data_IF_556185751267
#
_entry.id   IF_556185751267
#
_cell.length_a   1.000
_cell.length_b   1.000
_cell.length_c   1.000
_cell.angle_alpha   90.00
_cell.angle_beta   90.00
_cell.angle_gamma   90.00
#
_symmetry.space_group_name_H-M   'P 1'
#
loop_
_entity.id
_entity.type
_entity.pdbx_description
1 polymer ?
#
# COMPACT_ATOMS: atom_id res chain seq x y z
N UNK A 1 -12.01 -18.54 -1.71
CA UNK A 1 -10.11 -18.23 -1.55
C UNK A 1 -9.69 -17.30 -1.89
N UNK A 2 -9.67 -15.75 -1.18
CA UNK A 2 -10.10 -14.56 -1.63
C UNK A 2 -8.07 -14.33 -1.36
N UNK A 3 -8.21 -13.88 -2.63
CA UNK A 3 -6.90 -12.88 -2.70
C UNK A 3 -6.88 -11.49 -2.28
N UNK A 4 -7.13 -11.27 -0.93
CA UNK A 4 -6.79 -10.07 -0.76
C UNK A 4 -5.61 -9.12 -1.26
N UNK A 5 -5.55 -8.30 -2.26
CA UNK A 5 -4.70 -7.28 -3.06
C UNK A 5 -4.65 -6.31 -2.47
N UNK A 6 -3.73 -5.55 -1.77
CA UNK A 6 -3.50 -4.20 -1.26
C UNK A 6 -3.56 -3.20 -2.17
N UNK A 7 -2.68 -3.30 -3.22
CA UNK A 7 -2.78 -2.55 -4.01
C UNK A 7 -2.76 -2.25 -5.58
N UNK A 8 -3.62 -1.62 -6.01
CA UNK A 8 -4.08 -1.74 -7.46
C UNK A 8 -3.07 -0.54 -7.75
N UNK A 9 -2.32 -0.37 -8.59
CA UNK A 9 -1.88 1.08 -9.14
C UNK A 9 -2.47 1.03 -10.32
N UNK A 10 -3.26 2.52 -10.72
CA UNK A 10 -3.66 2.55 -12.18
C UNK A 10 -3.10 4.11 -12.78
N UNK A 11 -1.79 4.16 -13.52
CA UNK A 11 -1.42 5.05 -14.22
C UNK A 11 -0.16 6.06 -13.78
N UNK A 12 0.90 6.42 -14.41
CA UNK A 12 1.79 7.49 -14.16
C UNK A 12 1.43 8.68 -14.73
N UNK A 13 0.00 9.32 -14.34
CA UNK A 13 -0.48 10.45 -14.61
C UNK A 13 -0.56 11.61 -13.06
N UNK A 14 0.66 12.34 -13.01
CA UNK A 14 0.69 13.18 -11.98
C UNK A 14 -0.82 14.15 -11.82
N UNK A 15 -1.10 14.35 -12.79
CA UNK A 15 -2.30 15.59 -12.93
C UNK A 15 -3.40 14.45 -12.89
N UNK A 16 -3.86 13.44 -12.90
CA UNK A 16 -5.06 12.75 -13.06
C UNK A 16 -5.55 13.13 -11.97
N UNK A 17 -7.22 12.91 -11.81
CA UNK A 17 -7.88 12.76 -10.81
C UNK A 17 -7.37 11.85 -9.67
N UNK A 18 -7.26 12.36 -7.74
CA UNK A 18 -7.17 11.12 -7.11
C UNK A 18 -8.92 10.17 -6.82
N UNK A 19 -8.55 9.09 -6.89
CA UNK A 19 -9.54 7.96 -7.22
C UNK A 19 -9.89 8.24 -5.79
N UNK A 20 -11.33 7.75 -5.84
CA UNK A 20 -12.14 7.44 -4.36
C UNK A 20 -11.54 6.16 -3.80
N UNK A 21 -10.94 6.40 -2.67
CA UNK A 21 -10.24 5.46 -2.08
C UNK A 21 -11.63 4.34 -1.84
N UNK A 22 -12.64 4.03 -1.45
CA UNK A 22 -13.40 3.23 -1.20
C UNK A 22 -14.22 2.63 -2.70
N UNK A 23 -13.43 3.06 -3.56
CA UNK A 23 -13.85 2.67 -5.18
C UNK A 23 -14.25 1.01 -6.05
N UNK A 24 -13.35 0.61 -5.25
CA UNK A 24 -13.17 -1.11 -5.16
C UNK A 24 -13.56 -1.66 -4.15
N UNK A 25 -14.22 -0.96 -2.94
CA UNK A 25 -14.97 -1.79 -1.91
C UNK A 25 -16.26 -2.91 -1.86
N UNK A 26 -15.84 -3.97 -1.75
CA UNK A 26 -16.68 -5.14 -2.03
C UNK A 26 -17.44 -5.64 -0.29
N UNK A 27 -18.46 -5.91 -0.51
CA UNK A 27 -19.73 -6.09 0.98
C UNK A 27 -18.80 -6.69 2.14
N UNK A 28 -18.58 -5.77 3.06
CA UNK A 28 -17.91 -6.85 3.79
C UNK A 28 -15.99 -6.53 3.71
N UNK A 29 -15.82 -5.69 3.07
CA UNK A 29 -14.67 -5.88 2.60
C UNK A 29 -14.20 -4.72 2.16
N UNK A 30 -13.05 -3.64 2.89
CA UNK A 30 -12.73 -2.52 2.30
C UNK A 30 -11.89 -1.83 1.39
N UNK A 31 -11.05 -2.65 0.40
CA UNK A 31 -10.36 -2.50 -0.59
C UNK A 31 -10.04 -0.79 -0.90
N UNK A 32 -8.88 -0.24 -0.87
CA UNK A 32 -8.09 0.79 -0.33
C UNK A 32 -7.56 1.09 -2.02
N UNK A 33 -8.43 2.10 -2.86
CA UNK A 33 -7.72 2.00 -3.89
C UNK A 33 -6.81 3.57 -4.38
N UNK A 34 -5.95 3.52 -4.08
CA UNK A 34 -4.53 5.01 -4.40
C UNK A 34 -4.30 4.97 -5.64
N UNK A 35 -3.95 6.52 -5.98
CA UNK A 35 -2.65 6.49 -6.94
C UNK A 35 -1.57 6.50 -6.85
N UNK A 36 -0.47 6.23 -7.38
CA UNK A 36 0.74 6.59 -7.01
C UNK A 36 1.28 7.63 -7.73
N UNK A 37 1.25 8.66 -6.91
CA UNK A 37 1.75 10.16 -7.80
C UNK A 37 3.39 10.27 -7.30
N UNK A 38 3.86 9.74 -7.01
CA UNK A 38 5.97 9.73 -6.54
C UNK A 38 6.14 8.02 -6.48
N UNK A 39 6.87 7.85 -7.57
CA UNK A 39 7.65 6.52 -7.50
C UNK A 39 8.92 6.99 -7.29
N UNK A 40 10.36 7.06 -6.42
CA UNK A 40 11.66 7.07 -6.02
C UNK A 40 12.51 5.62 -5.86
N UNK A 41 13.16 6.05 -6.37
CA UNK A 41 14.76 4.80 -5.67
C UNK A 41 15.18 5.46 -4.94
N UNK A 42 15.27 5.00 -3.28
CA UNK A 42 16.20 5.97 -2.96
C UNK A 42 17.64 5.36 -2.93
N UNK A 43 18.61 6.31 -2.01
CA UNK A 43 20.52 6.01 -2.16
C UNK A 43 20.59 4.63 -1.59
N UNK A 44 19.64 3.45 -0.77
CA UNK A 44 20.03 2.23 0.00
C UNK A 44 19.44 1.77 -1.02
N UNK A 45 19.11 2.29 -2.14
CA UNK A 45 18.14 0.91 -3.35
C UNK A 45 16.72 1.07 -3.23
N UNK A 46 16.14 0.90 -1.89
CA UNK A 46 14.79 1.12 -1.40
C UNK A 46 14.10 1.94 -2.50
N UNK A 47 12.58 1.63 -2.55
CA UNK A 47 11.49 2.34 -3.22
C UNK A 47 10.58 2.77 -2.64
N UNK A 48 10.33 4.48 -2.98
CA UNK A 48 9.08 4.79 -1.88
C UNK A 48 8.04 5.23 -3.03
N UNK A 49 7.09 4.70 -2.64
CA UNK A 49 5.81 5.01 -3.56
C UNK A 49 4.26 5.94 -2.27
N UNK A 50 4.41 7.34 -2.94
CA UNK A 50 3.27 7.88 -2.67
C UNK A 50 1.94 7.40 -3.26
N UNK A 51 1.35 7.06 -2.05
CA UNK A 51 -0.22 6.94 -2.57
C UNK A 51 -1.00 7.98 -2.24
N UNK A 52 -1.85 8.49 -2.72
CA UNK A 52 -3.00 9.18 -2.86
C UNK A 52 -4.16 9.24 -3.24
N UNK A 53 -4.88 9.34 -2.38
CA UNK A 53 -6.71 9.21 -3.00
C UNK A 53 -7.45 10.28 -2.31
N UNK A 54 -8.79 10.28 -2.85
CA UNK A 54 -9.87 11.26 -1.87
C UNK A 54 -10.57 9.88 -1.18
N UNK A 55 -11.09 10.90 -0.03
CA UNK A 55 -12.74 9.74 0.87
C UNK A 55 -13.66 11.13 0.77
N UNK A 56 -14.92 11.03 -0.05
CA UNK A 56 -15.54 12.20 0.60
C UNK A 56 -15.36 13.61 0.38
N UNK A 57 -14.41 13.73 -0.95
CA UNK A 57 -13.45 15.11 -0.67
C UNK A 57 -12.70 15.16 0.09
N UNK A 58 -12.22 14.74 0.82
CA UNK A 58 -10.98 14.56 1.81
C UNK A 58 -10.20 14.00 1.57
N UNK A 59 -8.80 14.98 0.88
CA UNK A 59 -7.36 14.11 0.58
C UNK A 59 -6.78 13.14 1.40
N UNK A 60 -6.35 11.96 1.34
CA UNK A 60 -5.69 10.81 2.24
C UNK A 60 -4.51 10.71 1.55
N UNK A 61 -3.58 10.01 2.13
CA UNK A 61 -2.10 9.10 1.83
C UNK A 61 -1.45 8.92 2.31
N UNK A 62 -0.85 7.79 1.67
CA UNK A 62 0.57 7.18 2.48
C UNK A 62 1.76 6.92 2.10
N UNK A 63 2.91 7.36 2.67
CA UNK A 63 4.60 6.80 1.81
C UNK A 63 4.61 5.39 2.18
N UNK A 64 4.55 4.70 1.37
CA UNK A 64 4.99 3.12 1.16
C UNK A 64 6.31 2.99 0.48
N UNK A 65 7.00 2.44 1.57
CA UNK A 65 8.27 2.34 1.60
C UNK A 65 8.84 0.77 1.49
N UNK A 66 9.47 0.19 0.23
CA UNK A 66 9.53 -1.23 -0.19
C UNK A 66 11.30 -1.30 -0.41
N UNK A 67 11.37 -2.28 0.70
CA UNK A 67 13.09 -2.58 1.23
C UNK A 67 13.81 -3.06 -0.15
N UNK A 68 15.00 -2.72 -0.41
CA UNK A 68 16.05 -3.03 -1.56
C UNK A 68 16.28 -4.29 -1.99
N UNK A 69 15.32 -5.25 -0.77
CA UNK A 69 16.06 -6.69 -0.82
C UNK A 69 14.58 -7.71 -0.36
N UNK A 70 14.12 -8.74 -1.32
CA UNK A 70 12.92 -9.52 -1.50
C UNK A 70 13.82 -10.69 -1.53
N UNK A 71 14.39 -11.77 -0.45
CA UNK A 71 14.78 -13.10 -0.97
C UNK A 71 13.39 -13.97 -1.27
N UNK A 72 13.47 -14.90 -1.96
CA UNK A 72 12.42 -15.51 -2.10
C UNK A 72 12.26 -16.71 -0.48
N UNK A 73 10.68 -16.32 -0.01
CA UNK A 73 9.80 -17.30 0.79
C UNK A 73 9.52 -18.10 0.19
N UNK A 74 9.93 -19.47 1.30
CA UNK A 74 9.52 -21.19 0.92
C UNK A 74 8.66 -21.07 1.83
N UNK A 75 7.62 -21.42 1.15
CA UNK A 75 5.85 -21.99 1.96
C UNK A 75 6.12 -22.95 1.89
N UNK A 76 5.07 -23.89 2.07
CA UNK A 76 4.86 -25.44 2.12
C UNK A 76 4.85 -25.75 1.03
N UNK A 77 5.47 -26.80 0.49
CA UNK A 77 5.67 -27.89 -0.87
C UNK A 77 4.46 -28.20 -1.40
N UNK A 78 3.58 -27.37 -0.92
CA UNK A 78 1.58 -27.55 -1.67
C UNK A 78 1.64 -26.34 -2.36
N UNK A 79 2.18 -24.53 -2.09
CA UNK A 79 2.04 -23.53 -2.81
C UNK A 79 2.97 -23.11 -4.16
N UNK A 80 1.85 -23.64 -5.75
CA UNK A 80 2.51 -23.32 -6.90
C UNK A 80 3.14 -22.30 -7.13
N UNK A 81 3.26 -20.78 -5.93
CA UNK A 81 3.82 -20.23 -6.71
C UNK A 81 5.47 -19.11 -5.90
N UNK A 82 5.61 -18.52 -6.34
CA UNK A 82 7.74 -18.10 -5.84
C UNK A 82 6.56 -16.46 -4.95
N UNK A 83 6.73 -16.87 -4.03
CA UNK A 83 6.93 -15.91 -3.12
C UNK A 83 8.71 -15.34 -2.75
N UNK A 84 8.19 -14.05 -2.25
CA UNK A 84 9.15 -13.02 -1.56
C UNK A 84 8.96 -12.30 -0.45
N UNK A 85 9.54 -11.95 0.36
CA UNK A 85 9.63 -12.06 1.96
C UNK A 85 10.75 -10.15 1.64
N UNK A 86 10.12 -9.45 2.16
CA UNK A 86 10.62 -8.00 2.17
C UNK A 86 10.27 -7.38 3.68
N UNK A 87 11.08 -5.81 3.59
CA UNK A 87 10.63 -4.89 4.49
C UNK A 87 9.37 -4.12 4.07
N UNK A 88 8.16 -3.99 4.81
CA UNK A 88 7.45 -2.86 3.99
C UNK A 88 7.55 -2.00 5.09
N UNK A 89 7.51 -0.51 4.87
CA UNK A 89 7.54 0.85 5.71
C UNK A 89 6.23 1.68 5.51
N UNK A 90 5.26 1.52 6.38
CA UNK A 90 4.60 3.32 6.26
C UNK A 90 4.81 4.17 7.09
N UNK A 91 5.20 5.44 6.23
CA UNK A 91 5.42 6.58 6.50
C UNK A 91 4.58 7.56 6.71
N UNK A 92 3.99 8.50 7.58
CA UNK A 92 3.22 9.41 7.36
C UNK A 92 3.60 10.40 6.61
N UNK A 93 2.50 11.52 5.90
CA UNK A 93 2.77 12.46 5.07
C UNK A 93 1.83 13.65 5.74
N UNK A 94 1.92 13.34 6.91
CA UNK A 94 1.17 14.51 8.03
C UNK A 94 -0.35 14.54 8.14
N UNK A 95 -1.25 15.47 7.51
CA UNK A 95 -2.86 15.35 7.85
C UNK A 95 -3.21 14.00 6.52
N UNK A 96 -2.65 14.28 5.45
CA UNK A 96 -3.71 13.29 4.95
C UNK A 96 -3.26 11.92 5.41
N UNK A 97 -2.29 11.58 5.98
CA UNK A 97 -1.88 9.92 7.02
C UNK A 97 -2.75 9.76 7.93
N UNK A 98 -3.05 11.16 8.60
CA UNK A 98 -3.89 11.42 9.48
C UNK A 98 -6.08 11.09 9.11
N UNK A 99 -5.76 11.47 8.34
CA UNK A 99 -6.99 11.51 7.76
C UNK A 99 -7.28 10.15 7.22
N UNK A 100 -6.53 9.15 6.71
CA UNK A 100 -6.46 8.06 6.34
C UNK A 100 -6.87 6.99 7.35
N UNK A 101 -6.03 7.36 8.45
CA UNK A 101 -6.33 6.51 9.71
C UNK A 101 -7.69 6.39 10.47
N UNK A 102 -8.28 7.98 10.66
CA UNK A 102 -10.12 8.02 10.76
C UNK A 102 -10.85 7.50 9.77
N UNK A 103 -10.22 7.48 8.82
CA UNK A 103 -11.36 6.83 7.64
C UNK A 103 -11.40 5.40 8.06
N UNK A 104 -10.43 5.03 7.98
CA UNK A 104 -9.93 3.54 8.39
C UNK A 104 -10.46 2.91 9.53
N UNK A 105 -10.64 4.17 10.94
CA UNK A 105 -11.58 4.03 12.28
C UNK A 105 -12.82 3.77 11.89
N UNK A 106 -13.40 4.45 11.21
CA UNK A 106 -14.80 5.00 10.59
C UNK A 106 -15.73 3.93 10.05
N UNK A 107 -14.74 3.45 8.98
CA UNK A 107 -14.93 2.22 7.91
C UNK A 107 -15.13 0.70 8.32
N UNK A 108 -14.15 0.62 9.35
CA UNK A 108 -13.66 -0.42 9.70
C UNK A 108 -14.41 -1.26 11.10
N UNK A 109 -15.16 -0.02 11.66
CA UNK A 109 -16.06 0.31 12.90
C UNK A 109 -15.51 -0.19 14.32
N UNK A 110 -13.73 0.31 13.70
CA UNK A 110 -12.74 -0.03 15.00
C UNK A 110 -12.66 0.48 16.53
N UNK A 111 -13.80 1.90 16.67
CA UNK A 111 -13.85 2.56 17.85
C UNK A 111 -12.21 2.81 18.38
N UNK A 112 -11.01 2.84 17.82
CA UNK A 112 -9.64 3.03 18.12
C UNK A 112 -9.74 4.40 18.18
N UNK A 113 -10.47 5.60 17.66
CA UNK A 113 -10.05 7.11 17.69
C UNK A 113 -8.82 7.09 17.66
N UNK A 114 -8.01 7.05 16.62
CA UNK A 114 -6.60 7.54 16.12
C UNK A 114 -6.50 8.60 16.41
N UNK A 115 -5.09 9.18 16.66
CA UNK A 115 -5.08 10.41 16.49
C UNK A 115 -4.55 11.45 15.61
N UNK A 116 -3.03 10.39 15.21
CA UNK A 116 -2.35 10.49 14.60
C UNK A 116 -1.19 9.49 13.92
N UNK A 117 -0.63 8.97 12.44
CA UNK A 117 -0.15 8.74 12.32
C UNK A 117 1.20 8.77 13.18
N UNK A 118 1.90 7.52 13.30
CA UNK A 118 3.04 7.79 13.58
C UNK A 118 4.21 7.72 12.16
N UNK A 119 4.77 8.14 12.60
CA UNK A 119 6.26 8.92 11.52
C UNK A 119 6.74 7.90 10.84
N UNK A 120 6.96 6.58 11.44
CA UNK A 120 7.21 5.25 10.87
C UNK A 120 6.80 4.26 11.33
N UNK A 121 6.40 3.00 10.67
CA UNK A 121 5.46 1.78 11.01
C UNK A 121 6.55 1.00 10.35
N UNK A 122 6.92 0.00 10.94
CA UNK A 122 7.81 -1.24 9.68
C UNK A 122 7.09 -3.04 9.95
N UNK A 123 6.72 -3.41 8.96
CA UNK A 123 6.46 -4.45 8.39
C UNK A 123 6.66 -5.60 8.13
N UNK A 124 6.62 -7.09 7.92
CA UNK A 124 6.77 -7.89 7.02
C UNK A 124 6.33 -7.95 6.13
N UNK A 125 6.71 -8.01 4.93
CA UNK A 125 5.88 -7.83 3.47
C UNK A 125 5.76 -9.42 2.99
N UNK A 126 4.88 -9.89 1.88
CA UNK A 126 4.85 -11.04 1.52
C UNK A 126 4.63 -10.56 -0.40
N UNK A 127 5.04 -10.78 -0.87
CA UNK A 127 4.63 -10.80 -2.47
C UNK A 127 4.40 -12.48 -3.04
N UNK A 128 3.50 -12.24 -4.07
CA UNK A 128 3.30 -13.73 -4.48
C UNK A 128 3.24 -13.13 -5.77
N UNK A 129 4.33 -14.28 -6.88
CA UNK A 129 4.24 -14.45 -8.17
C UNK A 129 5.19 -13.26 -8.95
N UNK A 130 5.57 -12.23 -7.92
CA UNK A 130 6.57 -11.30 -8.46
C UNK A 130 7.42 -10.45 -7.06
N UNK A 131 8.29 -9.54 -7.86
CA UNK A 131 9.28 -9.40 -6.79
C UNK A 131 9.48 -7.58 -6.71
N UNK A 132 9.20 -7.01 -5.54
CA UNK A 132 8.93 -5.86 -5.05
C UNK A 132 9.56 -5.01 -5.43
N UNK A 133 11.17 -5.18 -5.38
CA UNK A 133 12.37 -4.18 -5.84
C UNK A 133 12.61 -4.47 -7.22
N UNK A 134 11.65 -5.06 -8.14
CA UNK A 134 11.59 -5.40 -9.56
C UNK A 134 10.61 -4.24 -10.28
N UNK A 135 9.41 -3.52 -9.35
CA UNK A 135 8.07 -2.80 -9.97
C UNK A 135 8.19 -2.91 -11.34
N UNK A 136 9.05 -2.93 -12.58
CA UNK A 136 8.87 -2.60 -14.03
C UNK A 136 8.99 -3.80 -14.47
N UNK A 137 8.73 -5.23 -13.97
CA UNK A 137 8.66 -6.83 -14.57
C UNK A 137 7.30 -6.87 -13.93
N UNK A 138 6.39 -7.24 -15.22
CA UNK A 138 5.22 -7.97 -14.77
C UNK A 138 4.89 -9.74 -14.23
N UNK A 139 4.46 -10.45 -13.10
CA UNK A 139 3.64 -9.26 -12.57
C UNK A 139 4.40 -9.55 -11.15
N UNK A 140 4.43 -8.31 -10.18
CA UNK A 140 4.90 -8.06 -8.50
C UNK A 140 4.07 -8.61 -7.90
#
# INVERSE_FOLDING_TARGET
MGISSIFGASGKEPYAPLPEITSAAEEGWHDFTFAIRKDEKLPDGSRALEARGVYRGHEVGVLVVLSASWPEAKFDQKVPWTAYRGVITYRSLGPASDSFLHIMDELYGTALHPKSMRTETKFTGISLGGKPDELEKEPV
#
